data_IF_216455067872
#
_entry.id   IF_216455067872
#
_cell.length_a   1.000
_cell.length_b   1.000
_cell.length_c   1.000
_cell.angle_alpha   90.00
_cell.angle_beta   90.00
_cell.angle_gamma   90.00
#
_symmetry.space_group_name_H-M   'P 1'
#
loop_
_entity.id
_entity.type
_entity.pdbx_description
1 polymer ?
2 water ?
#
# COMPACT_ATOMS: atom_id res chain seq x y z
N UNK A 38 2.43 -12.89 -1.23
CA UNK A 38 1.17 -13.48 -0.81
C UNK A 38 0.36 -12.58 0.11
N UNK A 39 -0.95 -12.80 0.13
CA UNK A 39 -1.86 -12.01 0.97
C UNK A 39 -1.98 -12.60 2.37
N UNK A 40 -1.95 -11.74 3.38
CA UNK A 40 -2.08 -12.16 4.78
C UNK A 40 -3.24 -11.41 5.43
N UNK A 41 -3.56 -11.78 6.67
CA UNK A 41 -4.61 -11.10 7.42
C UNK A 41 -3.98 -10.45 8.65
N UNK A 42 -4.19 -9.15 8.83
CA UNK A 42 -3.51 -8.44 9.92
C UNK A 42 -4.26 -8.57 11.24
N UNK A 43 -3.78 -7.88 12.27
CA UNK A 43 -4.36 -8.00 13.61
C UNK A 43 -5.80 -7.49 13.67
N UNK A 44 -6.19 -6.67 12.70
CA UNK A 44 -7.55 -6.14 12.66
C UNK A 44 -8.49 -6.97 11.81
N UNK A 45 -7.96 -8.03 11.20
CA UNK A 45 -8.77 -8.90 10.37
C UNK A 45 -8.96 -8.37 8.96
N UNK A 46 -7.99 -7.59 8.48
CA UNK A 46 -7.99 -7.06 7.13
C UNK A 46 -6.84 -7.64 6.31
N UNK A 47 -7.07 -7.85 5.01
CA UNK A 47 -6.04 -8.41 4.13
C UNK A 47 -4.92 -7.40 3.87
N UNK A 48 -3.68 -7.89 3.80
CA UNK A 48 -2.56 -7.02 3.46
C UNK A 48 -1.44 -7.75 2.73
N UNK A 49 -0.60 -6.96 2.06
CA UNK A 49 0.54 -7.45 1.31
C UNK A 49 1.76 -6.66 1.78
N UNK A 50 2.88 -7.33 1.99
CA UNK A 50 4.09 -6.61 2.39
C UNK A 50 4.83 -6.08 1.17
N UNK A 51 5.26 -4.82 1.24
CA UNK A 51 6.07 -4.25 0.17
C UNK A 51 7.49 -3.93 0.64
N UNK A 52 7.75 -4.19 1.92
CA UNK A 52 9.11 -4.21 2.47
C UNK A 52 9.00 -4.80 3.87
N UNK A 53 10.09 -4.76 4.63
CA UNK A 53 10.06 -5.33 5.98
C UNK A 53 9.02 -4.67 6.88
N UNK A 54 8.77 -3.37 6.68
CA UNK A 54 7.91 -2.59 7.58
C UNK A 54 6.70 -1.95 6.91
N UNK A 55 6.67 -1.99 5.58
CA UNK A 55 5.61 -1.31 4.83
C UNK A 55 4.62 -2.29 4.23
N UNK A 56 3.36 -1.92 4.31
CA UNK A 56 2.27 -2.79 3.89
C UNK A 56 1.34 -2.04 2.96
N UNK A 57 0.68 -2.79 2.07
CA UNK A 57 -0.51 -2.27 1.42
C UNK A 57 -1.66 -3.18 1.84
N UNK A 58 -2.74 -2.60 2.35
CA UNK A 58 -3.84 -3.41 2.83
C UNK A 58 -5.14 -2.77 2.43
N UNK A 59 -6.24 -3.49 2.64
CA UNK A 59 -7.56 -2.94 2.36
C UNK A 59 -8.40 -2.99 3.62
N UNK A 60 -8.93 -1.83 4.00
CA UNK A 60 -9.80 -1.72 5.17
C UNK A 60 -11.17 -1.25 4.73
N UNK A 61 -12.17 -1.43 5.59
CA UNK A 61 -13.49 -0.99 5.24
C UNK A 61 -14.06 -0.18 6.39
N UNK A 62 -14.60 0.98 6.05
CA UNK A 62 -15.19 1.87 7.05
C UNK A 62 -16.50 2.42 6.52
N UNK A 63 -17.59 2.18 7.24
CA UNK A 63 -18.91 2.61 6.79
C UNK A 63 -19.22 2.09 5.39
N UNK A 64 -18.81 0.85 5.12
CA UNK A 64 -19.11 0.20 3.83
C UNK A 64 -18.29 0.75 2.66
N UNK A 65 -17.35 1.63 2.95
CA UNK A 65 -16.42 2.09 1.92
C UNK A 65 -15.08 1.42 2.09
N UNK A 66 -14.45 1.06 0.98
CA UNK A 66 -13.15 0.41 1.03
C UNK A 66 -12.01 1.40 0.82
N UNK A 67 -10.90 1.16 1.51
CA UNK A 67 -9.71 2.00 1.40
C UNK A 67 -8.48 1.17 1.14
N UNK A 68 -7.59 1.69 0.30
CA UNK A 68 -6.34 1.02 0.02
C UNK A 68 -5.28 1.76 0.82
N UNK A 69 -4.78 1.11 1.86
CA UNK A 69 -3.87 1.75 2.80
C UNK A 69 -2.43 1.38 2.53
N UNK A 70 -1.61 2.39 2.26
CA UNK A 70 -0.19 2.17 2.06
C UNK A 70 0.50 2.79 3.27
N UNK A 71 1.17 1.99 4.09
CA UNK A 71 1.58 2.53 5.38
C UNK A 71 2.78 1.80 5.95
N UNK A 72 3.65 2.56 6.62
CA UNK A 72 4.78 1.97 7.31
C UNK A 72 4.38 1.64 8.74
N UNK A 73 4.73 0.43 9.17
CA UNK A 73 4.47 -0.01 10.53
C UNK A 73 5.75 0.10 11.34
N UNK A 74 5.62 0.30 12.65
CA UNK A 74 6.79 0.25 13.53
C UNK A 74 6.62 -0.90 14.50
N UNK A 75 7.72 -1.35 15.10
CA UNK A 75 7.67 -2.46 16.04
C UNK A 75 7.92 -1.97 17.46
N UNK A 76 7.01 -2.30 18.37
CA UNK A 76 7.16 -1.94 19.77
C UNK A 76 6.71 -3.11 20.62
N UNK A 77 7.59 -3.56 21.51
CA UNK A 77 7.31 -4.72 22.33
C UNK A 77 7.00 -5.93 21.47
N UNK A 78 7.60 -6.00 20.29
CA UNK A 78 7.43 -7.15 19.42
C UNK A 78 6.16 -7.14 18.59
N UNK A 79 5.39 -6.06 18.72
CA UNK A 79 4.14 -5.92 18.01
C UNK A 79 4.33 -4.90 16.88
N UNK A 80 3.82 -5.21 15.69
CA UNK A 80 3.86 -4.26 14.58
C UNK A 80 2.63 -3.36 14.64
N UNK A 81 2.87 -2.05 14.67
CA UNK A 81 1.79 -1.09 14.83
C UNK A 81 1.81 -0.09 13.68
N UNK A 82 0.63 0.35 13.24
CA UNK A 82 0.63 1.30 12.12
C UNK A 82 1.18 2.64 12.57
N UNK A 83 2.06 3.20 11.75
CA UNK A 83 2.68 4.48 12.06
C UNK A 83 2.11 5.61 11.22
N UNK A 84 2.74 6.77 11.35
CA UNK A 84 2.23 8.00 10.75
C UNK A 84 2.60 8.14 9.27
N UNK A 85 3.57 7.37 8.81
CA UNK A 85 3.97 7.46 7.41
C UNK A 85 3.07 6.55 6.58
N UNK A 86 2.13 7.13 5.87
CA UNK A 86 1.20 6.34 5.08
C UNK A 86 0.01 7.16 4.61
N UNK A 87 -0.84 6.52 3.83
CA UNK A 87 -2.01 7.19 3.30
C UNK A 87 -3.07 6.14 2.98
N UNK A 88 -4.33 6.50 3.20
CA UNK A 88 -5.44 5.62 2.89
C UNK A 88 -6.16 6.15 1.66
N UNK A 89 -5.99 5.46 0.53
CA UNK A 89 -6.61 5.90 -0.71
C UNK A 89 -8.04 5.40 -0.82
N UNK A 90 -8.92 6.24 -1.34
CA UNK A 90 -10.24 5.78 -1.76
C UNK A 90 -10.06 4.91 -3.00
N UNK A 91 -11.11 4.19 -3.36
CA UNK A 91 -11.04 3.33 -4.53
C UNK A 91 -10.81 4.17 -5.78
N UNK A 92 -11.50 5.31 -5.87
CA UNK A 92 -11.35 6.18 -7.04
C UNK A 92 -9.93 6.74 -7.14
N UNK A 93 -9.32 7.05 -6.00
CA UNK A 93 -7.94 7.53 -6.00
C UNK A 93 -7.01 6.41 -6.42
N UNK A 94 -7.30 5.20 -5.94
CA UNK A 94 -6.49 4.05 -6.29
C UNK A 94 -6.58 3.74 -7.79
N UNK A 95 -7.79 3.79 -8.35
CA UNK A 95 -7.93 3.53 -9.78
C UNK A 95 -7.27 4.63 -10.63
N UNK A 96 -7.30 5.87 -10.16
CA UNK A 96 -6.59 6.96 -10.85
C UNK A 96 -5.09 6.73 -10.79
N UNK A 97 -4.61 6.23 -9.66
CA UNK A 97 -3.21 5.82 -9.54
C UNK A 97 -2.89 4.71 -10.55
N UNK A 98 -3.77 3.72 -10.66
CA UNK A 98 -3.53 2.66 -11.64
C UNK A 98 -3.38 3.22 -13.06
N UNK A 99 -4.19 4.22 -13.39
CA UNK A 99 -4.17 4.78 -14.73
C UNK A 99 -2.88 5.55 -14.99
N UNK A 100 -2.28 6.07 -13.92
CA UNK A 100 -1.01 6.81 -14.03
C UNK A 100 0.23 5.92 -14.05
N UNK A 101 0.09 4.67 -13.63
CA UNK A 101 1.23 3.76 -13.50
C UNK A 101 2.08 3.59 -14.78
N UNK A 102 1.43 3.44 -15.95
CA UNK A 102 2.29 3.36 -17.14
C UNK A 102 3.21 4.57 -17.31
N UNK A 103 2.71 5.77 -17.02
CA UNK A 103 3.52 6.98 -17.16
C UNK A 103 4.58 7.08 -16.06
N UNK A 104 4.21 6.66 -14.85
CA UNK A 104 5.14 6.62 -13.73
C UNK A 104 6.27 5.65 -14.05
N UNK A 105 5.89 4.48 -14.55
CA UNK A 105 6.87 3.46 -14.94
C UNK A 105 7.82 3.98 -16.01
N UNK A 106 7.29 4.69 -17.00
CA UNK A 106 8.13 5.20 -18.09
C UNK A 106 9.14 6.20 -17.55
N UNK A 107 8.71 7.03 -16.61
CA UNK A 107 9.61 8.00 -16.00
C UNK A 107 10.71 7.28 -15.23
N UNK A 108 10.35 6.24 -14.49
CA UNK A 108 11.34 5.46 -13.73
C UNK A 108 12.33 4.73 -14.65
N UNK A 109 11.84 4.21 -15.78
CA UNK A 109 12.72 3.58 -16.76
C UNK A 109 13.71 4.59 -17.34
N UNK A 110 13.23 5.80 -17.62
CA UNK A 110 14.12 6.87 -18.07
C UNK A 110 15.23 7.10 -17.04
N UNK A 111 14.87 7.03 -15.76
CA UNK A 111 15.83 7.25 -14.69
C UNK A 111 16.73 6.05 -14.40
N UNK A 112 16.56 4.99 -15.19
CA UNK A 112 17.46 3.85 -15.10
C UNK A 112 16.94 2.62 -14.38
N UNK A 113 15.67 2.64 -13.99
CA UNK A 113 15.11 1.51 -13.25
C UNK A 113 14.40 0.50 -14.13
N UNK A 114 14.70 -0.77 -13.91
CA UNK A 114 14.01 -1.85 -14.60
C UNK A 114 12.62 -2.00 -13.97
N UNK A 115 11.58 -1.77 -14.76
CA UNK A 115 10.20 -1.92 -14.31
C UNK A 115 9.42 -2.79 -15.29
N UNK A 116 8.66 -3.75 -14.76
CA UNK A 116 7.89 -4.67 -15.60
C UNK A 116 6.61 -4.02 -16.15
N UNK A 117 6.16 -4.49 -17.32
CA UNK A 117 5.01 -3.92 -18.01
C UNK A 117 3.89 -3.49 -17.06
#
# INVERSE_FOLDING_TARGET
MTSKKRARDEEAQSGGSEAETKPAPVKKAKSKASNPGGSQVDAEGNPFWEISDKRRVGISQFKKMDFINIREYYEAGGEMKPGKKGIGLTVDQYTAFLKAIPAINAELRSRGHDITDDSDGGGAPVVAKPEGNAKKSTKKQEKKANIEATSDEGSGSD
#
